data_IF_125752778663
#
_entry.id   IF_125752778663
#
_cell.length_a   1.000
_cell.length_b   1.000
_cell.length_c   1.000
_cell.angle_alpha   90.00
_cell.angle_beta   90.00
_cell.angle_gamma   90.00
#
_symmetry.space_group_name_H-M   'P 1'
#
loop_
_entity.id
_entity.type
_entity.pdbx_description
1 polymer ?
#
# COMPACT_ATOMS: atom_id res chain seq x y z
N UNK A 1 -10.14 -6.93 -3.31
CA UNK A 1 -10.54 -8.15 -3.19
C UNK A 1 -9.87 -8.37 -1.18
N UNK A 2 -10.65 -9.10 -0.61
CA UNK A 2 -10.01 -9.58 0.38
C UNK A 2 -9.37 -10.66 0.97
N UNK A 3 -8.11 -10.18 1.81
CA UNK A 3 -7.36 -11.84 1.86
C UNK A 3 -7.45 -12.00 3.37
N UNK A 4 -7.63 -12.93 4.11
CA UNK A 4 -7.44 -13.02 5.28
C UNK A 4 -5.91 -13.88 6.10
N UNK A 5 -5.77 -13.26 6.93
CA UNK A 5 -4.61 -13.66 7.58
C UNK A 5 -4.02 -14.16 8.91
N UNK A 6 -3.23 -14.80 9.69
CA UNK A 6 -3.41 -15.08 10.76
C UNK A 6 -2.03 -14.33 11.11
N UNK A 7 -1.83 -13.44 12.46
CA UNK A 7 -0.68 -12.78 13.00
C UNK A 7 -0.49 -13.28 14.35
N UNK A 8 0.24 -13.38 14.98
CA UNK A 8 0.57 -13.59 16.56
C UNK A 8 0.85 -11.91 17.18
N UNK A 9 -0.23 -12.35 17.95
CA UNK A 9 0.25 -10.34 18.89
C UNK A 9 0.33 -10.82 20.25
N UNK A 10 1.29 -9.95 21.15
CA UNK A 10 1.94 -9.91 22.23
C UNK A 10 0.08 -10.32 22.82
N UNK A 11 -0.19 -10.28 24.32
CA UNK A 11 -1.11 -10.84 24.90
C UNK A 11 -1.71 -9.58 25.69
N UNK A 12 -0.72 -8.78 26.31
CA UNK A 12 -1.46 -7.43 26.70
C UNK A 12 -1.83 -6.36 25.43
N UNK A 13 -1.32 -6.32 23.93
CA UNK A 13 -1.73 -5.89 22.99
C UNK A 13 -2.99 -6.10 22.94
N UNK A 14 -3.12 -7.40 22.92
CA UNK A 14 -4.78 -8.19 22.36
C UNK A 14 -5.75 -7.61 23.36
N UNK A 15 -5.54 -7.67 24.82
CA UNK A 15 -6.40 -7.14 25.99
C UNK A 15 -7.09 -5.70 25.09
N UNK A 16 -5.61 -4.90 25.01
CA UNK A 16 -6.05 -3.30 25.08
C UNK A 16 -6.95 -2.99 23.73
N UNK A 17 -6.56 -3.86 22.72
CA UNK A 17 -7.64 -3.83 21.10
C UNK A 17 -8.47 -4.71 21.44
N UNK A 18 -8.68 -5.74 22.74
CA UNK A 18 -10.21 -6.33 23.14
C UNK A 18 -10.82 -5.11 23.52
N UNK A 19 -10.05 -4.17 24.65
CA UNK A 19 -10.99 -3.05 25.10
C UNK A 19 -11.41 -2.12 24.56
N UNK A 20 -10.41 -1.82 23.80
CA UNK A 20 -10.68 -0.07 22.77
C UNK A 20 -11.89 -0.42 21.67
N UNK A 21 -11.93 -1.42 21.22
CA UNK A 21 -12.67 -1.79 19.82
C UNK A 21 -13.37 -2.96 20.08
N UNK A 22 -13.40 -3.34 20.95
CA UNK A 22 -14.40 -4.58 21.20
C UNK A 22 -15.09 -5.55 20.41
N UNK A 23 -15.38 -6.90 20.56
CA UNK A 23 -15.04 -7.94 19.70
C UNK A 23 -15.18 -7.62 18.11
N UNK A 24 -15.66 -7.26 17.88
CA UNK A 24 -16.04 -7.00 15.79
C UNK A 24 -15.35 -5.74 15.30
N UNK A 25 -14.55 -5.25 16.05
CA UNK A 25 -13.80 -3.71 15.52
C UNK A 25 -12.24 -3.95 15.14
N UNK A 26 -11.34 -4.96 15.52
CA UNK A 26 -10.35 -5.18 15.55
C UNK A 26 -9.81 -5.36 14.58
N UNK A 27 -10.57 -6.10 13.78
CA UNK A 27 -9.99 -6.62 12.23
C UNK A 27 -10.24 -4.72 11.33
N UNK A 28 -10.84 -4.17 11.75
CA UNK A 28 -10.93 -2.92 10.79
C UNK A 28 -10.44 -1.79 11.56
N UNK A 29 -10.01 -2.16 12.67
CA UNK A 29 -8.65 -1.32 13.18
C UNK A 29 -7.16 -1.74 12.75
N UNK A 30 -7.31 -2.30 12.49
CA UNK A 30 -5.60 -3.61 12.04
C UNK A 30 -5.83 -2.89 10.67
N UNK A 31 -7.12 -3.14 9.89
CA UNK A 31 -7.40 -2.48 8.09
C UNK A 31 -6.79 -0.90 7.87
N UNK A 32 -7.33 -0.47 8.83
CA UNK A 32 -7.18 1.41 8.88
C UNK A 32 -5.43 1.40 8.66
N UNK A 33 -5.33 0.97 9.94
CA UNK A 33 -3.59 1.18 10.76
C UNK A 33 -2.91 1.16 9.47
N UNK A 34 -3.05 -0.30 9.20
CA UNK A 34 -2.09 -0.40 7.81
C UNK A 34 -2.50 -0.13 6.54
N UNK A 35 -3.67 0.67 5.97
CA UNK A 35 -4.17 0.97 4.88
C UNK A 35 -3.39 2.28 4.84
N UNK A 36 -3.19 2.97 6.24
CA UNK A 36 -2.67 4.53 6.25
C UNK A 36 -0.93 3.89 6.42
N UNK A 37 -0.29 3.07 6.41
CA UNK A 37 0.76 3.16 6.33
C UNK A 37 1.40 2.22 5.44
N UNK A 38 0.51 1.62 4.80
CA UNK A 38 1.18 1.02 3.56
C UNK A 38 0.73 1.71 2.16
N UNK A 39 -0.39 2.40 2.55
CA UNK A 39 -0.84 2.55 1.06
C UNK A 39 -1.03 4.55 0.94
N UNK A 40 -0.96 5.18 2.17
CA UNK A 40 -0.88 6.36 1.66
C UNK A 40 0.70 6.86 1.83
N UNK A 41 1.56 6.36 2.52
CA UNK A 41 2.64 6.44 2.14
C UNK A 41 3.70 5.86 0.74
N UNK A 42 2.91 4.53 0.47
CA UNK A 42 2.88 4.47 -0.82
C UNK A 42 2.84 5.26 -2.31
N UNK A 43 1.74 6.25 -1.91
CA UNK A 43 1.79 6.96 -2.93
C UNK A 43 2.96 8.07 -3.52
N UNK A 44 3.27 8.58 -2.32
CA UNK A 44 4.72 9.01 -2.04
C UNK A 44 5.90 8.52 -2.44
N UNK A 45 6.19 7.63 -2.15
CA UNK A 45 7.45 6.64 -2.58
C UNK A 45 7.10 6.18 -4.00
N UNK A 46 5.82 5.92 -4.53
CA UNK A 46 5.49 5.83 -6.02
C UNK A 46 5.82 6.43 -6.83
N UNK A 47 5.66 7.86 -6.46
CA UNK A 47 6.23 9.27 -7.21
C UNK A 47 7.43 9.26 -6.94
N UNK A 48 8.38 9.10 -5.78
CA UNK A 48 9.96 8.92 -5.42
C UNK A 48 10.62 7.66 -6.42
N UNK A 49 10.18 6.38 -6.12
CA UNK A 49 10.29 5.70 -7.07
C UNK A 49 10.30 5.60 -8.93
N UNK A 50 8.99 6.38 -9.55
CA UNK A 50 8.80 7.22 -10.79
C UNK A 50 9.82 8.28 -11.01
N UNK A 51 10.24 9.02 -10.18
CA UNK A 51 10.80 10.16 -10.35
C UNK A 51 12.60 10.22 -10.32
N UNK A 52 12.93 8.45 -10.34
CA UNK A 52 14.32 7.87 -9.63
C UNK A 52 14.51 7.12 -11.20
N UNK A 53 14.02 7.05 -12.54
CA UNK A 53 13.06 5.67 -13.21
C UNK A 53 13.58 6.67 -14.25
N UNK A 54 14.55 7.85 -15.09
CA UNK A 54 14.44 8.38 -15.93
C UNK A 54 14.64 7.15 -16.98
N UNK A 55 14.85 5.93 -16.90
CA UNK A 55 14.82 4.94 -17.92
C UNK A 55 13.67 4.65 -18.69
N UNK A 56 12.59 4.70 -18.08
CA UNK A 56 11.29 4.20 -18.41
C UNK A 56 10.73 5.74 -19.00
N UNK A 57 11.35 7.14 -18.89
CA UNK A 57 10.91 7.63 -19.89
C UNK A 57 11.36 7.63 -21.13
N UNK A 58 12.48 7.69 -21.47
CA UNK A 58 13.27 7.14 -22.71
C UNK A 58 12.68 6.15 -23.43
N UNK A 59 11.87 4.47 -22.84
CA UNK A 59 11.12 3.75 -22.91
C UNK A 59 10.05 4.24 -23.97
N UNK A 60 9.09 5.31 -22.87
CA UNK A 60 7.64 5.40 -23.47
C UNK A 60 7.84 6.65 -24.61
N UNK A 61 9.09 7.31 -24.93
CA UNK A 61 9.10 8.39 -26.07
C UNK A 61 9.68 7.91 -27.16
N UNK A 62 9.84 6.72 -27.32
CA UNK A 62 10.16 5.73 -28.28
C UNK A 62 8.88 5.05 -28.71
N UNK A 63 8.17 4.54 -28.35
CA UNK A 63 6.91 4.18 -28.26
C UNK A 63 5.83 5.13 -28.77
N UNK A 64 6.27 5.87 -28.52
CA UNK A 64 5.24 7.44 -29.01
C UNK A 64 5.73 7.93 -30.38
N UNK A 65 7.19 7.69 -30.92
CA UNK A 65 7.62 7.92 -32.27
C UNK A 65 7.61 6.66 -33.45
N UNK A 66 7.33 5.93 -32.75
CA UNK A 66 7.20 4.32 -33.38
C UNK A 66 6.07 4.25 -34.19
N UNK A 67 5.00 5.38 -34.04
CA UNK A 67 3.40 4.96 -34.56
C UNK A 67 3.37 5.91 -35.56
N UNK A 68 3.57 6.56 -36.17
CA UNK A 68 4.20 7.72 -36.61
C UNK A 68 4.53 8.14 -37.71
N UNK A 69 5.33 7.20 -38.94
CA UNK A 69 5.54 7.15 -40.08
C UNK A 69 5.17 5.68 -40.91
N UNK A 70 4.05 5.78 -41.60
CA UNK A 70 4.20 5.53 -43.13
C UNK A 70 2.55 4.72 -43.40
#
# INVERSE_FOLDING_TARGET
MRKRITITLDGALYEGLQRTVGKRGVSRLIEDLLRRRLIDTSLDEGYRSMAADQRRETEALEWCNGFGTT
#
